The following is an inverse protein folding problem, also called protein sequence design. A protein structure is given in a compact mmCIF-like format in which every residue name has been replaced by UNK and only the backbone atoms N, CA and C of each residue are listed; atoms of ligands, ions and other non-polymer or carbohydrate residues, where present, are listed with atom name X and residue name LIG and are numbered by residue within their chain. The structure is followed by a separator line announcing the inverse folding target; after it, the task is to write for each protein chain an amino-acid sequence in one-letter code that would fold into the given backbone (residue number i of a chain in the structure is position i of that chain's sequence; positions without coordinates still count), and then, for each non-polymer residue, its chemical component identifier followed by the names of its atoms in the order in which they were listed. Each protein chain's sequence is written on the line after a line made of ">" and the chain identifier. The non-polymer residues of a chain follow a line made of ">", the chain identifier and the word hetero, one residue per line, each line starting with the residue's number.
data_IF_730298768297
#
_entry.id   IF_730298768297
#
_cell.length_a   1.000
_cell.length_b   1.000
_cell.length_c   1.000
_cell.angle_alpha   90.00
_cell.angle_beta   90.00
_cell.angle_gamma   90.00
#
_symmetry.space_group_name_H-M   'P 1'
#
loop_
_entity.id
_entity.type
_entity.pdbx_description
1 polymer ?
#
# COMPACT_ATOMS: atom_id res chain seq x y z
N UNK A 1 -15.56 -7.95 -14.27
CA UNK A 1 -15.52 -8.63 -13.48
C UNK A 1 -13.82 -8.56 -13.26
N UNK A 2 -13.86 -8.26 -11.61
CA UNK A 2 -12.37 -8.43 -11.51
C UNK A 2 -12.50 -10.01 -10.31
N UNK A 3 -11.47 -10.52 -11.58
CA UNK A 3 -11.04 -11.92 -10.91
C UNK A 3 -9.77 -11.90 -9.73
N UNK A 4 -10.97 -12.47 -8.83
CA UNK A 4 -9.99 -13.00 -7.47
C UNK A 4 -9.11 -13.50 -7.92
N UNK A 5 -7.87 -13.65 -8.04
CA UNK A 5 -6.78 -14.23 -8.14
C UNK A 5 -7.28 -15.76 -6.96
N UNK A 6 -7.30 -16.74 -7.65
CA UNK A 6 -7.50 -17.99 -6.94
C UNK A 6 -6.56 -17.72 -5.63
N UNK A 7 -7.04 -18.50 -4.32
CA UNK A 7 -5.88 -18.39 -2.89
C UNK A 7 -4.56 -19.08 -2.89
N UNK A 8 -5.15 -20.02 -3.99
CA UNK A 8 -3.70 -21.10 -3.81
C UNK A 8 -2.49 -20.09 -4.85
N UNK A 9 -2.76 -19.00 -5.93
CA UNK A 9 -2.15 -18.37 -7.13
C UNK A 9 -1.09 -17.03 -5.12
N UNK A 10 -2.18 -16.91 -4.75
CA UNK A 10 -2.16 -15.62 -4.14
C UNK A 10 -0.69 -15.92 -2.73
N UNK A 11 -0.95 -17.33 -2.27
CA UNK A 11 0.09 -17.91 -1.28
C UNK A 11 1.48 -18.03 -2.06
N UNK A 12 1.06 -18.58 -2.99
CA UNK A 12 2.73 -19.10 -3.91
C UNK A 12 3.51 -17.69 -3.77
N UNK A 13 2.54 -16.38 -4.69
CA UNK A 13 3.19 -15.36 -4.80
C UNK A 13 3.80 -14.97 -3.54
N UNK A 14 3.26 -14.80 -2.14
CA UNK A 14 3.63 -14.35 -1.11
C UNK A 14 5.31 -14.84 -0.54
N UNK A 15 4.75 -15.96 -0.60
CA UNK A 15 6.33 -17.21 -0.42
C UNK A 15 7.07 -16.71 -1.23
N UNK A 16 7.16 -16.25 -2.61
CA UNK A 16 8.20 -15.99 -3.23
C UNK A 16 8.88 -14.93 -2.93
N UNK A 17 8.32 -13.52 -2.45
CA UNK A 17 8.53 -12.25 -1.73
C UNK A 17 9.51 -12.46 -0.79
N UNK A 18 8.69 -13.35 0.04
CA UNK A 18 9.00 -13.96 1.26
C UNK A 18 10.76 -14.38 1.39
N UNK A 19 10.85 -15.33 -0.01
CA UNK A 19 12.16 -15.63 0.54
C UNK A 19 13.10 -14.86 -0.28
N UNK A 20 12.67 -14.04 -1.26
CA UNK A 20 13.60 -13.07 -2.26
C UNK A 20 13.98 -11.96 -1.17
N UNK A 21 12.67 -11.41 -0.01
CA UNK A 21 13.14 -10.54 1.08
C UNK A 21 14.34 -11.51 2.15
N UNK A 22 13.89 -12.64 2.09
CA UNK A 22 15.01 -13.37 3.00
C UNK A 22 16.32 -13.18 2.34
N UNK A 23 16.54 -13.67 1.25
CA UNK A 23 17.73 -13.99 0.61
C UNK A 23 18.21 -12.46 0.57
N UNK A 24 17.72 -11.57 0.53
CA UNK A 24 17.82 -9.94 0.24
C UNK A 24 18.96 -9.84 1.41
N UNK A 25 18.15 -9.71 2.63
CA UNK A 25 18.81 -9.47 4.03
C UNK A 25 19.93 -10.40 4.28
N UNK A 26 20.01 -11.78 3.63
CA UNK A 26 21.10 -12.86 3.73
C UNK A 26 22.34 -11.79 3.40
N UNK A 27 22.66 -12.01 1.82
CA UNK A 27 23.08 -12.07 0.70
C UNK A 27 23.91 -10.21 0.99
N UNK A 28 23.10 -9.36 1.37
CA UNK A 28 22.94 -7.87 1.37
C UNK A 28 23.07 -7.27 -0.24
N UNK A 29 22.75 -8.42 -0.90
CA UNK A 29 22.56 -8.01 -2.74
C UNK A 29 21.58 -7.16 -3.04
N UNK A 30 21.42 -5.88 -2.83
CA UNK A 30 19.50 -5.40 -3.20
C UNK A 30 19.43 -4.09 -3.25
N UNK A 31 19.08 -3.72 -4.50
CA UNK A 31 18.56 -2.39 -4.65
C UNK A 31 17.67 -1.64 -3.49
N UNK A 32 17.61 -0.63 -3.02
CA UNK A 32 16.56 -0.27 -2.46
C UNK A 32 15.14 -0.05 -2.88
N UNK A 33 15.09 0.02 -4.20
CA UNK A 33 13.93 -0.31 -5.21
C UNK A 33 13.48 -1.50 -4.82
N UNK A 34 14.06 -2.67 -5.37
CA UNK A 34 13.71 -3.82 -5.54
C UNK A 34 12.73 -4.20 -4.31
N UNK A 35 13.47 -3.81 -3.08
CA UNK A 35 13.36 -3.97 -1.50
C UNK A 35 11.67 -3.29 -1.70
N UNK A 36 11.68 -2.18 -1.72
CA UNK A 36 10.08 -1.41 -2.23
C UNK A 36 9.34 -1.98 -2.74
N UNK A 37 9.90 -2.38 -4.13
CA UNK A 37 8.70 -3.71 -4.88
C UNK A 37 8.26 -5.17 -4.49
N UNK A 38 9.10 -5.34 -3.70
CA UNK A 38 9.03 -6.70 -3.20
C UNK A 38 8.29 -6.65 -2.29
N UNK A 39 8.23 -5.57 -0.76
CA UNK A 39 6.99 -5.23 0.15
C UNK A 39 6.23 -4.87 -0.62
N UNK A 40 5.83 -4.10 -0.96
CA UNK A 40 4.97 -3.53 -1.53
C UNK A 40 3.90 -4.60 -2.74
N UNK A 41 4.56 -5.61 -2.79
CA UNK A 41 3.80 -6.54 -4.00
C UNK A 41 3.33 -7.95 -3.23
N UNK A 42 4.26 -7.85 -1.75
CA UNK A 42 3.85 -8.86 -0.98
C UNK A 42 2.47 -8.21 -0.22
N UNK A 43 2.71 -6.67 0.50
CA UNK A 43 1.27 -5.93 1.36
C UNK A 43 0.14 -5.99 0.60
N UNK A 44 0.72 -6.20 -1.28
CA UNK A 44 -1.04 -6.24 -1.90
C UNK A 44 -1.63 -7.30 -2.36
N UNK A 45 -0.55 -8.64 -2.41
CA UNK A 45 -1.21 -10.00 -2.31
C UNK A 45 -2.26 -9.74 -0.77
N UNK A 46 -1.49 -9.56 0.75
CA UNK A 46 -2.13 -9.52 1.91
C UNK A 46 -3.41 -8.61 1.66
N UNK A 47 -3.37 -7.55 1.24
CA UNK A 47 -4.05 -6.35 0.86
C UNK A 47 -5.68 -7.16 0.63
N UNK A 48 -5.17 -7.97 -0.65
CA UNK A 48 -6.40 -9.02 -1.35
C UNK A 48 -6.84 -9.93 -0.53
N UNK A 49 -6.13 -10.43 0.33
CA UNK A 49 -6.37 -11.33 1.61
C UNK A 49 -7.51 -10.57 2.62
N UNK A 50 -7.33 -9.31 2.89
CA UNK A 50 -7.91 -8.59 3.81
C UNK A 50 -7.39 -8.78 5.07
N UNK A 51 -5.93 -8.75 4.90
CA UNK A 51 -5.01 -8.95 5.81
C UNK A 51 -4.51 -7.52 5.85
N UNK A 52 -5.13 -6.97 6.42
CA UNK A 52 -4.81 -5.85 6.53
C UNK A 52 -3.82 -4.64 7.51
N UNK A 53 -3.13 -5.88 8.42
CA UNK A 53 -2.09 -5.30 9.40
C UNK A 53 -0.94 -5.57 8.81
N UNK A 54 -0.65 -6.86 8.27
CA UNK A 54 0.28 -7.50 7.34
C UNK A 54 0.51 -6.78 6.59
N UNK A 55 -0.20 -5.81 5.52
CA UNK A 55 -0.30 -5.04 4.50
C UNK A 55 0.05 -3.99 4.97
N UNK A 56 -0.36 -3.52 5.52
CA UNK A 56 0.28 -2.01 6.06
C UNK A 56 1.83 -1.99 6.44
N UNK A 57 2.06 -3.30 7.51
CA UNK A 57 3.56 -3.38 7.57
C UNK A 57 4.24 -3.63 6.54
N UNK A 58 3.94 -4.44 5.39
CA UNK A 58 4.86 -4.39 4.08
C UNK A 58 5.03 -3.37 3.09
N UNK A 59 3.67 -2.41 3.03
CA UNK A 59 3.61 -0.76 2.77
C UNK A 59 4.78 -0.13 3.79
N UNK A 60 4.69 -0.12 4.76
CA UNK A 60 5.59 0.27 5.64
C UNK A 60 7.25 0.18 5.50
N UNK A 61 7.16 -1.07 5.45
CA UNK A 61 8.65 -1.37 5.32
C UNK A 61 9.16 -1.09 3.38
N UNK A 62 8.01 -1.33 2.68
CA UNK A 62 8.39 -0.22 1.45
C UNK A 62 8.72 0.87 1.21
N UNK A 63 8.08 1.77 1.98
CA UNK A 63 8.30 3.19 2.44
C UNK A 63 9.82 3.17 2.75
N UNK A 64 9.86 2.75 4.18
CA UNK A 64 11.10 2.65 4.80
C UNK A 64 12.83 2.26 3.83
N UNK A 65 12.53 1.45 3.14
CA UNK A 65 13.23 0.83 1.86
C UNK A 65 13.57 1.74 0.50
N UNK A 66 12.35 2.43 0.19
CA UNK A 66 12.49 3.54 -0.75
C UNK A 66 11.45 4.67 -0.52
N UNK A 67 11.94 5.41 -0.06
CA UNK A 67 11.04 6.72 0.27
C UNK A 67 10.44 7.55 -1.40
N UNK A 68 10.85 7.77 -2.54
CA UNK A 68 10.33 7.34 -3.54
C UNK A 68 9.77 6.98 -4.33
N UNK A 69 9.26 5.68 -3.44
CA UNK A 69 8.01 4.56 -4.34
C UNK A 69 6.71 5.04 -3.93
N UNK A 70 6.02 5.91 -5.02
CA UNK A 70 4.77 6.84 -4.52
C UNK A 70 3.46 5.62 -4.18
N UNK A 71 3.96 4.58 -4.56
CA UNK A 71 2.82 3.46 -5.17
C UNK A 71 2.68 2.73 -3.59
N UNK A 72 3.70 2.92 -2.95
CA UNK A 72 3.39 2.12 -1.49
C UNK A 72 2.77 2.76 -0.69
N UNK A 73 2.87 4.11 -0.71
CA UNK A 73 1.97 5.39 -0.17
C UNK A 73 0.24 5.50 -0.62
N UNK A 74 0.54 5.24 -2.12
CA UNK A 74 -1.09 4.83 -2.34
C UNK A 74 -1.72 3.72 -1.80
N UNK A 75 -1.10 2.66 -1.47
CA UNK A 75 -1.75 1.41 -1.29
C UNK A 75 -1.93 0.89 0.23
N UNK A 76 -0.99 2.02 1.22
CA UNK A 76 -1.26 2.07 2.21
C UNK A 76 -2.39 3.33 2.80
N UNK A 77 -2.80 4.30 2.29
CA UNK A 77 -3.70 5.21 1.85
C UNK A 77 -4.62 4.30 2.10
N UNK A 78 -4.77 4.21 0.75
CA UNK A 78 -6.22 3.07 0.57
C UNK A 78 -6.51 2.23 1.76
N UNK A 79 -5.66 1.65 2.68
CA UNK A 79 -5.87 0.58 3.63
C UNK A 79 -6.81 1.58 4.84
N UNK A 80 -5.39 2.87 5.07
CA UNK A 80 -6.52 3.77 5.71
C UNK A 80 -7.45 3.77 5.37
N UNK A 81 -7.79 4.38 4.17
CA UNK A 81 -9.42 4.96 3.48
C UNK A 81 -10.40 4.36 4.15
N UNK A 82 -10.00 2.63 4.06
CA UNK A 82 -10.96 1.69 3.92
C UNK A 82 -11.13 0.80 5.41
N UNK A 83 -10.11 1.75 6.90
CA UNK A 83 -10.33 1.74 8.03
C UNK A 83 -11.23 2.83 8.43
N UNK A 84 -11.67 3.76 7.69
CA UNK A 84 -11.86 4.88 8.21
C UNK A 84 -11.28 5.87 8.97
N UNK A 85 -10.14 6.31 8.70
CA UNK A 85 -8.50 6.56 9.30
C UNK A 85 -8.25 7.72 8.44
N UNK A 86 -9.58 8.38 8.04
CA UNK A 86 -9.16 10.13 6.71
C UNK A 86 -7.96 10.22 6.78
N UNK A 87 -7.89 11.03 8.05
CA UNK A 87 -6.82 11.65 8.06
C UNK A 87 -5.33 11.48 7.59
N UNK A 88 -5.32 10.23 8.11
CA UNK A 88 -3.80 9.51 7.33
C UNK A 88 -4.04 8.91 5.84
N UNK A 89 -4.93 8.49 5.90
CA UNK A 89 -5.31 8.37 4.25
C UNK A 89 -4.93 9.21 3.64
N UNK A 90 -5.53 10.59 3.52
CA UNK A 90 -5.45 11.84 2.68
C UNK A 90 -4.23 12.31 2.69
N UNK A 91 -3.38 12.28 4.27
CA UNK A 91 -1.85 12.37 4.11
C UNK A 91 -1.22 11.27 2.78
N UNK A 92 -1.28 10.14 3.31
CA UNK A 92 -0.42 9.47 2.25
C UNK A 92 -0.81 9.27 0.46
N UNK A 93 -2.08 10.08 -0.06
CA UNK A 93 -2.46 10.47 -0.95
C UNK A 93 -1.96 11.52 -1.43
N UNK A 94 -1.94 12.21 -1.19
CA UNK A 94 -0.96 13.56 -0.87
C UNK A 94 0.41 13.12 -0.81
N UNK A 95 0.85 12.53 -0.39
CA UNK A 95 2.29 11.91 -0.14
C UNK A 95 2.61 11.84 -1.82
N UNK A 96 2.07 10.36 -2.48
CA UNK A 96 1.88 10.07 -3.39
C UNK A 96 1.82 10.79 -4.77
N UNK A 97 1.06 12.28 -4.65
CA UNK A 97 0.88 13.08 -5.64
C UNK A 97 1.99 13.96 -5.78
N UNK A 98 3.00 14.04 -4.36
CA UNK A 98 4.34 15.08 -4.36
C UNK A 98 4.94 14.04 -4.86
N UNK A 99 4.87 12.84 -5.09
CA UNK A 99 5.82 12.38 -5.82
C UNK A 99 5.62 12.31 -7.44
N UNK A 100 4.20 11.61 -7.48
CA UNK A 100 4.02 11.28 -8.76
C UNK A 100 2.39 12.57 -8.85
N UNK A 101 2.73 13.69 -9.62
CA UNK A 101 1.50 14.41 -9.94
C UNK A 101 0.59 14.35 -10.48
N UNK A 102 1.04 12.94 -11.33
CA UNK A 102 -0.20 12.61 -12.89
C UNK A 102 -0.54 11.22 -12.30
N UNK A 103 -0.24 10.69 -11.02
CA UNK A 103 -1.09 9.52 -10.45
C UNK A 103 -2.61 9.75 -10.45
N UNK A 104 -3.78 9.08 -11.50
CA UNK A 104 -4.48 9.51 -11.06
C UNK A 104 -5.95 9.08 -9.97
N UNK A 105 -5.29 7.97 -10.03
CA UNK A 105 -5.97 6.67 -9.01
C UNK A 105 -5.64 7.59 -7.52
N UNK A 106 -4.49 8.23 -7.29
CA UNK A 106 -4.25 8.84 -6.07
C UNK A 106 -4.99 9.82 -5.93
N UNK A 107 -5.19 11.05 -7.02
CA UNK A 107 -6.39 11.98 -6.99
C UNK A 107 -7.54 11.57 -6.75
N UNK A 108 -8.27 10.95 -7.57
CA UNK A 108 -9.73 10.03 -7.19
C UNK A 108 -10.02 9.33 -5.59
N UNK A 109 -9.02 8.63 -5.22
CA UNK A 109 -8.98 8.49 -3.91
C UNK A 109 -8.86 9.54 -2.75
N UNK A 110 -7.90 10.52 -3.04
CA UNK A 110 -7.82 11.88 -2.25
C UNK A 110 -9.35 12.54 -2.01
N UNK A 111 -9.60 12.69 -3.62
CA UNK A 111 -10.75 13.87 -3.48
C UNK A 111 -12.26 13.35 -2.38
N UNK A 112 -12.34 12.11 -3.00
CA UNK A 112 -13.03 10.74 -2.42
C UNK A 112 -12.69 10.84 -0.94
N UNK A 113 -11.92 10.60 0.17
CA UNK A 113 -11.26 10.90 1.14
C UNK A 113 -11.41 11.91 1.82
N UNK A 114 -11.30 13.27 1.24
CA UNK A 114 -11.92 14.45 1.54
C UNK A 114 -13.29 15.04 1.72
N UNK A 115 -14.03 14.15 0.69
CA UNK A 115 -15.57 13.76 0.83
C UNK A 115 -16.04 13.32 1.73
N UNK A 116 -15.66 11.86 2.29
CA UNK A 116 -16.22 10.57 3.07
C UNK A 116 -15.94 11.29 4.79
N UNK A 117 -14.56 12.39 4.79
CA UNK A 117 -14.19 12.93 6.06
C UNK A 117 -15.02 13.72 6.34
N UNK A 118 -15.43 14.97 5.39
CA UNK A 118 -16.52 15.89 5.74
C UNK A 118 -17.92 15.26 6.31
N UNK A 119 -18.58 14.17 5.55
CA UNK A 119 -19.75 13.75 5.85
C UNK A 119 -19.61 13.19 6.98
N UNK A 120 -18.37 12.43 7.81
CA UNK A 120 -18.17 11.96 9.03
C UNK A 120 -18.36 13.08 9.82
N UNK A 121 -17.70 14.07 9.93
CA UNK A 121 -17.50 15.49 10.81
C UNK A 121 -19.23 15.70 10.90
N UNK A 122 -19.97 15.84 9.28
CA UNK A 122 -21.11 16.79 9.32
C UNK A 122 -22.02 15.67 10.52
N UNK A 123 -21.99 14.35 9.89
CA UNK A 123 -22.82 13.80 11.33
C UNK A 123 -22.67 13.53 12.76
N UNK A 124 -21.69 14.29 13.08
CA UNK A 124 -21.14 14.63 14.33
C UNK A 124 -20.26 13.20 14.97
N UNK A 125 -19.30 12.61 13.81
CA UNK A 125 -18.50 11.68 14.45
C UNK A 125 -17.03 11.51 14.77
#
# INVERSE_FOLDING_TARGET
>A
MWSTLPPVFTRKAEELYTKFLASCWKTRNCDASDLATAHNNRGQIKYFRVDFREAMEDYTSAIEANCQFEVSFYNRGLIHYRLGFFQDAEMDFKRALELNPNFEDAKVSLQQTLFDQEHKINRGY
#
